data_IF_189259906035
#
_entry.id   IF_189259906035
#
_cell.length_a   1.000
_cell.length_b   1.000
_cell.length_c   1.000
_cell.angle_alpha   90.00
_cell.angle_beta   90.00
_cell.angle_gamma   90.00
#
_symmetry.space_group_name_H-M   'P 1'
#
loop_
_entity.id
_entity.type
_entity.pdbx_description
1 polymer ?
#
# COMPACT_ATOMS: atom_id res chain seq x y z
N UNK A 1 -1.82 24.09 1.49
CA UNK A 1 -1.42 22.69 1.79
C UNK A 1 -0.46 22.84 0.33
N UNK A 2 0.72 22.45 0.34
CA UNK A 2 1.21 21.89 -0.69
C UNK A 2 0.85 20.24 -1.53
N UNK A 3 0.43 20.31 -2.85
CA UNK A 3 -0.07 19.02 -3.10
C UNK A 3 0.50 17.85 -3.18
N UNK A 4 1.88 17.62 -2.83
CA UNK A 4 2.65 16.81 -2.28
C UNK A 4 2.50 16.43 -0.99
N UNK A 5 1.92 17.15 0.15
CA UNK A 5 1.96 16.84 1.58
C UNK A 5 0.71 16.57 1.74
N UNK A 6 -0.72 16.85 1.20
CA UNK A 6 -1.54 15.88 0.90
C UNK A 6 -1.72 14.48 0.23
N UNK A 7 -1.21 14.53 -0.73
CA UNK A 7 -0.97 13.12 -0.90
C UNK A 7 0.16 12.30 0.07
N UNK A 8 0.80 12.36 0.55
CA UNK A 8 1.57 11.94 1.96
C UNK A 8 0.34 11.41 2.78
N UNK A 9 -0.01 12.55 3.10
CA UNK A 9 -1.26 12.23 4.51
C UNK A 9 -1.84 11.23 3.99
N UNK A 10 -2.77 11.32 2.96
CA UNK A 10 -3.79 10.50 2.10
C UNK A 10 -2.81 9.32 2.40
N UNK A 11 -1.90 8.58 1.50
CA UNK A 11 -0.94 7.39 1.95
C UNK A 11 -0.81 6.80 2.98
N UNK A 12 -0.37 7.73 3.89
CA UNK A 12 -0.24 7.70 5.79
C UNK A 12 -1.04 6.55 5.99
N UNK A 13 -2.66 7.61 5.94
CA UNK A 13 -4.25 7.62 6.47
C UNK A 13 -4.20 6.19 6.22
N UNK A 14 -4.51 6.50 4.46
CA UNK A 14 -4.91 4.86 4.08
C UNK A 14 -4.06 3.68 4.41
N UNK A 15 -2.93 3.35 4.63
CA UNK A 15 -2.23 2.68 5.26
C UNK A 15 -2.07 2.04 6.53
N UNK A 16 -2.67 3.07 7.66
CA UNK A 16 -2.73 3.06 8.99
C UNK A 16 -4.24 2.08 9.24
N UNK A 17 -5.13 2.78 8.36
CA UNK A 17 -6.34 1.60 8.22
C UNK A 17 -6.69 0.77 7.94
N UNK A 18 -5.30 0.40 6.97
CA UNK A 18 -5.18 -1.04 6.39
C UNK A 18 -4.43 -1.82 7.55
N UNK A 19 -3.59 -1.79 8.31
CA UNK A 19 -3.18 -1.88 9.47
C UNK A 19 -4.17 -2.33 10.95
N UNK A 20 -4.50 -1.21 10.68
CA UNK A 20 -5.65 -1.42 11.92
C UNK A 20 -6.63 -2.61 11.46
N UNK A 21 -7.12 -2.75 10.27
CA UNK A 21 -8.00 -3.15 10.16
C UNK A 21 -7.41 -5.27 10.05
N UNK A 22 -6.30 -5.46 9.70
CA UNK A 22 -5.22 -6.38 9.93
C UNK A 22 -5.46 -6.80 11.06
N UNK A 23 -5.08 -5.79 12.02
CA UNK A 23 -4.54 -5.70 13.60
C UNK A 23 -6.14 -6.27 14.22
N UNK A 24 -7.03 -5.54 13.85
CA UNK A 24 -8.67 -6.01 14.18
C UNK A 24 -8.61 -7.59 13.77
N UNK A 25 -8.56 -7.87 12.85
CA UNK A 25 -8.99 -9.41 12.45
C UNK A 25 -8.10 -10.32 13.05
N UNK A 26 -6.64 -10.06 13.27
CA UNK A 26 -5.60 -10.96 14.22
C UNK A 26 -6.20 -10.73 14.93
N UNK A 27 -6.50 -10.06 16.03
CA UNK A 27 -6.95 -10.40 17.62
C UNK A 27 -8.11 -11.02 17.35
N UNK A 28 -9.02 -10.57 16.76
CA UNK A 28 -10.48 -11.84 16.36
C UNK A 28 -10.60 -13.23 16.42
N UNK A 29 -9.20 -13.44 15.23
CA UNK A 29 -8.85 -14.80 15.28
C UNK A 29 -8.42 -15.51 16.20
N UNK A 30 -7.13 -14.43 17.04
CA UNK A 30 -6.79 -15.19 17.89
C UNK A 30 -7.20 -14.99 19.40
N UNK A 31 -8.53 -14.55 19.71
CA UNK A 31 -9.47 -14.17 20.41
C UNK A 31 -8.65 -13.35 21.97
N UNK A 32 -7.72 -12.46 21.42
CA UNK A 32 -7.00 -11.69 22.41
C UNK A 32 -7.45 -10.48 22.24
N UNK A 33 -7.15 -9.45 23.16
CA UNK A 33 -7.40 -8.03 22.91
C UNK A 33 -6.59 -7.63 22.05
N UNK A 34 -6.72 -6.16 21.08
CA UNK A 34 -6.15 -5.41 20.49
C UNK A 34 -4.67 -4.85 21.25
N UNK A 35 -4.93 -4.80 22.54
CA UNK A 35 -3.80 -4.33 23.73
C UNK A 35 -2.49 -5.36 23.43
N UNK A 36 -2.80 -6.81 23.31
CA UNK A 36 -2.00 -7.81 23.20
C UNK A 36 -0.89 -7.50 22.18
N UNK A 37 -1.08 -6.55 21.30
CA UNK A 37 -0.21 -6.34 20.05
C UNK A 37 0.92 -5.56 19.97
N UNK A 38 0.43 -4.63 21.34
CA UNK A 38 1.08 -3.36 21.73
C UNK A 38 2.18 -3.58 23.08
N UNK A 39 1.33 -4.58 23.56
CA UNK A 39 2.68 -5.22 24.69
C UNK A 39 3.93 -5.46 24.23
N UNK A 40 4.82 -5.19 23.46
CA UNK A 40 6.29 -5.15 23.72
C UNK A 40 7.52 -5.42 25.39
N UNK A 41 6.93 -5.14 26.15
CA UNK A 41 7.49 -5.43 27.40
C UNK A 41 8.03 -4.18 27.88
N UNK A 42 7.58 -3.14 27.24
CA UNK A 42 8.02 -1.72 27.31
C UNK A 42 7.08 -0.80 27.56
N UNK A 43 5.78 -1.35 27.65
CA UNK A 43 4.16 -0.46 28.08
C UNK A 43 3.71 0.18 26.82
N UNK A 44 4.45 -0.23 25.20
CA UNK A 44 4.38 -0.08 24.11
C UNK A 44 4.79 1.11 23.15
N UNK A 45 6.00 1.02 23.94
CA UNK A 45 6.67 2.30 23.43
C UNK A 45 7.56 1.97 21.90
N UNK A 46 7.87 0.70 21.93
CA UNK A 46 8.70 0.16 21.23
C UNK A 46 7.60 -0.11 19.57
N UNK A 47 6.64 -0.67 20.06
CA UNK A 47 5.69 -0.37 18.81
C UNK A 47 5.12 0.52 18.89
N UNK A 48 4.88 1.37 19.66
CA UNK A 48 4.78 3.09 19.06
C UNK A 48 5.44 3.53 18.23
N UNK A 49 6.81 3.22 18.54
CA UNK A 49 8.13 3.84 18.00
C UNK A 49 8.21 3.28 16.18
N UNK A 50 7.48 2.25 16.36
CA UNK A 50 7.69 1.57 15.01
C UNK A 50 6.40 2.09 14.06
N UNK A 51 5.16 2.30 14.31
CA UNK A 51 4.20 2.68 14.15
C UNK A 51 4.34 4.23 13.38
N UNK A 52 5.15 4.64 14.06
CA UNK A 52 5.39 5.93 14.02
C UNK A 52 6.68 6.00 12.70
N UNK A 53 7.73 5.16 12.76
CA UNK A 53 8.77 4.75 12.09
C UNK A 53 7.98 4.40 10.44
N UNK A 54 6.67 3.84 10.45
CA UNK A 54 6.63 3.20 9.53
C UNK A 54 5.30 3.95 8.94
N UNK A 55 5.20 4.83 9.40
CA UNK A 55 3.80 6.15 8.92
C UNK A 55 5.02 7.52 8.06
N UNK A 56 5.79 7.49 8.61
CA UNK A 56 6.65 8.55 8.20
C UNK A 56 7.40 7.98 6.71
N UNK A 57 7.48 6.44 6.57
CA UNK A 57 7.86 5.96 5.48
C UNK A 57 6.65 5.63 4.28
N UNK A 58 5.57 5.67 4.50
CA UNK A 58 4.51 5.87 3.63
C UNK A 58 3.98 7.35 3.49
N UNK A 59 4.24 8.45 4.52
CA UNK A 59 4.12 9.91 3.96
C UNK A 59 5.64 10.26 3.09
N UNK A 60 6.40 9.86 3.22
CA UNK A 60 7.67 9.91 2.19
C UNK A 60 7.35 9.21 0.88
N UNK A 61 6.88 7.98 1.17
CA UNK A 61 6.34 7.35 -0.43
C UNK A 61 5.38 8.15 -1.04
N UNK A 62 4.06 8.67 -0.35
CA UNK A 62 3.09 8.92 -1.20
C UNK A 62 3.15 10.50 -1.23
N UNK A 63 4.10 11.42 -0.47
CA UNK A 63 5.01 12.94 -0.80
C UNK A 63 5.42 12.69 -2.21
N UNK A 64 6.93 11.82 -2.47
CA UNK A 64 7.68 12.00 -3.64
C UNK A 64 6.94 11.27 -4.35
N UNK A 65 6.38 10.32 -4.81
CA UNK A 65 4.95 9.94 -5.92
C UNK A 65 4.57 10.60 -6.25
N UNK A 66 3.62 11.70 -5.45
CA UNK A 66 3.17 13.10 -5.82
C UNK A 66 4.49 14.61 -6.83
N UNK A 67 4.82 14.65 -6.00
CA UNK A 67 6.19 15.21 -6.68
C UNK A 67 6.94 14.83 -8.19
N UNK A 68 7.44 13.43 -7.83
CA UNK A 68 7.46 12.87 -9.48
C UNK A 68 6.62 13.07 -10.68
N UNK A 69 5.22 12.65 -10.19
CA UNK A 69 4.64 13.31 -11.07
C UNK A 69 3.76 14.64 -11.37
N UNK A 70 4.18 15.55 -10.52
CA UNK A 70 4.06 16.98 -11.15
C UNK A 70 4.95 17.62 -11.83
N UNK A 71 6.45 16.81 -11.34
CA UNK A 71 7.70 17.72 -12.14
C UNK A 71 7.62 16.96 -13.46
N UNK A 72 7.66 15.29 -13.59
CA UNK A 72 6.81 14.80 -15.21
C UNK A 72 6.18 15.14 -15.93
N UNK A 73 5.18 15.69 -15.11
CA UNK A 73 3.89 16.17 -16.08
C UNK A 73 4.16 17.72 -16.49
N UNK A 74 4.72 18.39 -15.58
CA UNK A 74 5.69 19.81 -15.93
C UNK A 74 5.94 19.38 -17.55
N UNK A 75 7.62 18.57 -16.89
CA UNK A 75 8.44 18.79 -17.91
C UNK A 75 7.80 18.32 -19.31
N UNK A 76 6.74 17.34 -19.41
CA UNK A 76 6.35 16.98 -20.93
C UNK A 76 5.77 18.08 -21.61
N UNK A 77 4.71 19.28 -20.67
CA UNK A 77 4.01 19.85 -21.45
C UNK A 77 5.02 20.93 -21.73
N UNK A 78 6.23 21.19 -20.88
CA UNK A 78 7.55 22.12 -21.52
C UNK A 78 8.08 21.77 -22.81
N UNK A 79 8.11 20.45 -22.83
CA UNK A 79 8.53 19.98 -24.58
C UNK A 79 7.54 19.78 -25.69
N UNK A 80 6.48 19.96 -25.46
CA UNK A 80 5.18 19.60 -25.93
C UNK A 80 4.28 20.54 -25.72
N UNK A 81 4.38 21.73 -25.93
CA UNK A 81 3.15 23.18 -25.48
C UNK A 81 1.75 22.69 -25.82
N UNK A 82 1.37 22.55 -27.58
CA UNK A 82 0.30 22.19 -27.84
C UNK A 82 -0.11 20.90 -27.82
N UNK A 83 -0.03 20.09 -26.70
CA UNK A 83 -0.60 19.12 -26.07
C UNK A 83 -1.34 19.65 -24.93
N UNK A 84 -3.41 19.29 -25.34
CA UNK A 84 -4.10 19.65 -24.40
C UNK A 84 -4.03 19.50 -22.81
N UNK A 85 -4.17 20.68 -21.98
CA UNK A 85 -3.75 19.54 -20.49
C UNK A 85 -4.64 18.91 -20.31
N UNK A 86 -5.59 18.83 -20.27
CA UNK A 86 -6.49 17.37 -20.00
C UNK A 86 -6.62 16.30 -20.67
N UNK A 87 -5.77 16.58 -21.65
CA UNK A 87 -5.51 14.77 -22.15
C UNK A 87 -4.26 14.47 -21.85
N UNK A 88 -3.23 15.04 -21.35
CA UNK A 88 -1.62 15.19 -20.77
C UNK A 88 -2.40 14.80 -19.57
N UNK A 89 -3.20 15.27 -18.49
CA UNK A 89 -3.01 15.00 -17.16
C UNK A 89 -4.42 13.57 -17.14
N UNK A 90 -5.10 13.12 -17.79
CA UNK A 90 -5.76 11.85 -18.11
C UNK A 90 -4.51 10.75 -18.87
N UNK A 91 -3.53 11.36 -19.51
CA UNK A 91 -2.52 10.13 -19.79
C UNK A 91 -1.82 10.03 -18.48
N UNK A 92 -1.44 10.70 -18.43
CA UNK A 92 -0.14 10.47 -17.07
C UNK A 92 -1.00 9.94 -15.85
N UNK A 93 -2.35 10.23 -15.60
CA UNK A 93 -3.17 9.23 -14.43
C UNK A 93 -3.10 7.91 -15.12
N UNK A 94 -3.60 8.06 -15.78
CA UNK A 94 -3.63 6.43 -16.55
C UNK A 94 -2.12 5.77 -16.44
N UNK A 95 -1.17 6.31 -16.83
CA UNK A 95 0.24 5.32 -17.23
C UNK A 95 0.64 5.86 -15.17
N UNK A 96 0.56 6.31 -14.12
CA UNK A 96 1.00 6.39 -13.09
C UNK A 96 -0.26 5.34 -12.21
N UNK A 97 -1.51 5.65 -12.53
CA UNK A 97 -2.17 4.19 -11.83
C UNK A 97 -1.82 2.77 -12.50
N UNK A 98 -1.47 2.23 -13.17
CA UNK A 98 -0.99 1.50 -14.22
C UNK A 98 0.50 0.76 -13.52
N UNK A 99 1.15 2.00 -13.69
CA UNK A 99 2.51 1.68 -12.92
C UNK A 99 2.69 1.41 -11.32
N UNK A 100 1.93 1.70 -10.87
CA UNK A 100 1.37 1.43 -9.13
C UNK A 100 0.48 0.00 -8.95
N UNK A 101 -0.64 -0.31 -9.94
CA UNK A 101 -1.62 -1.52 -9.91
C UNK A 101 -0.04 -2.40 -10.36
N UNK A 102 0.46 -2.16 -11.33
CA UNK A 102 1.48 -3.45 -11.69
C UNK A 102 2.22 -3.95 -10.19
N UNK A 103 3.10 -2.65 -9.92
CA UNK A 103 3.68 -2.79 -8.85
C UNK A 103 3.13 -3.47 -7.43
N UNK A 104 2.17 -3.39 -7.38
CA UNK A 104 1.13 -3.99 -5.87
C UNK A 104 0.57 -5.39 -6.32
N UNK A 105 0.43 -5.75 -7.69
CA UNK A 105 0.11 -6.93 -8.33
C UNK A 105 1.34 -7.75 -7.64
N UNK A 106 2.32 -7.33 -8.30
CA UNK A 106 3.53 -7.95 -7.94
C UNK A 106 4.31 -8.05 -6.82
N UNK A 107 3.60 -7.56 -5.89
CA UNK A 107 3.78 -7.49 -4.36
C UNK A 107 2.71 -8.32 -2.97
N UNK A 108 1.37 -8.35 -3.85
CA UNK A 108 0.96 -8.91 -3.46
C UNK A 108 0.98 -10.77 -3.62
N UNK A 109 1.62 -10.78 -4.98
CA UNK A 109 1.74 -12.32 -5.71
C UNK A 109 2.98 -12.78 -4.93
N UNK A 110 3.94 -11.88 -4.66
CA UNK A 110 5.04 -12.36 -3.54
C UNK A 110 5.21 -12.46 -2.13
N UNK A 111 4.09 -11.39 -1.58
CA UNK A 111 3.59 -11.70 -0.54
C UNK A 111 3.44 -13.60 -0.44
N UNK A 112 2.91 -14.13 -1.05
CA UNK A 112 1.98 -15.20 -1.09
C UNK A 112 3.18 -16.66 -0.45
N UNK A 113 4.07 -16.58 -1.40
CA UNK A 113 5.39 -17.67 -1.17
C UNK A 113 5.99 -17.16 0.40
N UNK A 114 6.35 -15.59 1.01
CA UNK A 114 6.30 -15.27 2.18
C UNK A 114 5.87 -15.39 3.41
N UNK A 115 4.50 -15.35 3.41
CA UNK A 115 3.40 -16.03 3.72
C UNK A 115 3.55 -16.97 4.60
N UNK A 116 4.02 -18.48 3.16
CA UNK A 116 3.99 -19.63 3.12
C UNK A 116 5.38 -19.99 4.00
N UNK A 117 5.89 -19.48 3.52
CA UNK A 117 7.47 -19.87 4.25
C UNK A 117 7.73 -19.16 5.29
N UNK A 118 7.20 -18.53 6.29
CA UNK A 118 7.00 -17.62 7.33
C UNK A 118 6.36 -17.89 8.39
N UNK A 119 5.52 -18.41 7.76
CA UNK A 119 4.11 -18.58 8.64
C UNK A 119 3.61 -19.99 8.97
N UNK A 120 3.17 -20.48 7.14
CA UNK A 120 2.49 -22.01 7.95
C UNK A 120 4.14 -23.27 7.98
N UNK A 121 3.13 -23.72 9.45
CA UNK A 121 4.47 -24.53 10.06
C UNK A 121 3.91 -25.99 9.89
N UNK A 122 2.32 -25.62 10.69
CA UNK A 122 1.26 -26.90 9.99
C UNK A 122 0.91 -27.18 8.96
N UNK A 123 -0.22 -28.44 8.83
CA UNK A 123 -0.71 -28.45 7.12
C UNK A 123 -1.60 -27.51 7.49
N UNK A 124 -1.97 -26.90 6.23
CA UNK A 124 -2.98 -25.33 5.73
C UNK A 124 -3.89 -25.49 6.50
N UNK A 125 -4.60 -24.53 7.10
CA UNK A 125 -5.78 -24.25 7.95
C UNK A 125 -6.80 -23.01 6.81
N UNK A 126 -7.79 -23.04 7.63
CA UNK A 126 -8.51 -22.23 6.85
C UNK A 126 -8.30 -21.19 6.78
N UNK A 127 -7.34 -20.38 7.87
CA UNK A 127 -7.00 -18.82 7.98
C UNK A 127 -6.12 -18.95 7.02
N UNK A 128 -5.34 -19.96 6.96
CA UNK A 128 -4.13 -19.79 5.83
C UNK A 128 -4.61 -19.62 4.35
N UNK A 129 -6.28 -20.41 4.26
CA UNK A 129 -6.65 -20.37 3.02
C UNK A 129 -7.82 -18.92 2.85
N UNK A 130 -7.64 -18.65 3.75
CA UNK A 130 -8.32 -16.99 3.68
C UNK A 130 -7.50 -16.17 3.60
N UNK A 131 -6.33 -15.84 3.79
CA UNK A 131 -5.28 -14.95 3.91
C UNK A 131 -4.55 -15.41 2.62
N UNK A 132 -4.26 -16.36 1.45
CA UNK A 132 -3.89 -16.43 0.78
C UNK A 132 -4.75 -16.37 -0.50
N UNK A 133 -6.30 -16.52 -0.77
CA UNK A 133 -7.32 -16.36 -0.97
C UNK A 133 -7.28 -14.65 -1.30
N UNK A 134 -7.33 -13.70 -0.56
CA UNK A 134 -7.42 -12.60 -0.13
C UNK A 134 -5.89 -11.66 -1.18
N UNK A 135 -5.01 -12.35 -0.80
CA UNK A 135 -3.85 -12.01 -1.28
C UNK A 135 -3.60 -12.14 -3.46
N UNK A 136 -4.29 -13.25 -3.13
CA UNK A 136 -4.37 -13.61 -4.33
C UNK A 136 -5.34 -12.98 -5.46
N UNK A 137 -6.32 -12.63 -4.70
CA UNK A 137 -7.78 -12.00 -5.61
C UNK A 137 -7.36 -10.36 -5.46
N UNK A 138 -6.62 -9.78 -4.46
CA UNK A 138 -5.84 -8.27 -4.52
C UNK A 138 -5.22 -8.50 -5.68
N UNK A 139 -4.22 -9.41 -5.84
CA UNK A 139 -3.13 -9.18 -6.87
C UNK A 139 -3.54 -9.78 -8.50
N UNK A 140 -4.72 -10.49 -8.06
CA UNK A 140 -5.60 -10.45 -9.48
C UNK A 140 -6.30 -9.38 -10.01
N UNK A 141 -7.01 -8.54 -9.06
CA UNK A 141 -7.20 -7.08 -9.36
C UNK A 141 -6.76 -6.40 -10.01
N UNK A 142 -5.14 -6.19 -9.11
CA UNK A 142 -3.91 -4.95 -9.71
C UNK A 142 -3.77 -5.64 -10.85
N UNK A 143 -3.71 -6.87 -11.24
CA UNK A 143 -3.05 -6.96 -12.61
C UNK A 143 -3.58 -6.71 -13.58
N UNK A 144 -5.72 -6.78 -13.42
CA UNK A 144 -6.45 -6.58 -14.31
C UNK A 144 -6.67 -5.13 -14.62
N UNK A 145 -6.23 -4.41 -13.23
CA UNK A 145 -6.58 -2.82 -13.36
C UNK A 145 -5.15 -2.10 -14.34
N UNK A 146 -3.64 -3.41 -14.08
CA UNK A 146 -2.51 -2.72 -15.22
C UNK A 146 -2.97 -3.16 -16.76
N UNK A 147 -3.42 -4.20 -16.69
CA UNK A 147 -3.59 -4.84 -18.17
C UNK A 147 -4.65 -4.18 -19.14
N UNK A 148 -6.23 -3.69 -18.67
CA UNK A 148 -6.61 -2.90 -18.98
C UNK A 148 -7.10 -1.13 -18.45
N UNK A 149 -5.74 -0.42 -18.41
CA UNK A 149 -5.63 0.55 -18.56
C UNK A 149 -4.60 1.13 -19.50
#
# INVERSE_FOLDING_TARGET
>A
MKSHIKYGLITTCCWNVVLLLALIIRADIKEVSISYFFDDGMEGIGMTMLFIAWALIWFGIGSHARKDYIIKQQSYKDMYPDIDNQVLHKAFTSYYFSKHAKMLSIVFASAIPWYVIGYVREPFNITDFAVIAALMFLSIICFWFYKHQ
#
